data_IF_711937091470
#
_entry.id   IF_711937091470
#
_cell.length_a   1.000
_cell.length_b   1.000
_cell.length_c   1.000
_cell.angle_alpha   90.00
_cell.angle_beta   90.00
_cell.angle_gamma   90.00
#
_symmetry.space_group_name_H-M   'P 1'
#
loop_
_entity.id
_entity.type
_entity.pdbx_description
1 polymer ?
#
# COMPACT_ATOMS: atom_id res chain seq x y z
N UNK A 1 -14.45 18.60 11.75
CA UNK A 1 -13.20 17.34 11.41
C UNK A 1 -12.57 17.28 12.07
N UNK A 2 -13.09 15.92 12.54
CA UNK A 2 -12.38 14.74 13.25
C UNK A 2 -11.19 14.05 12.56
N UNK A 3 -10.22 14.43 12.71
CA UNK A 3 -9.06 13.80 12.39
C UNK A 3 -8.94 12.00 13.53
N UNK A 4 -9.20 11.45 12.41
CA UNK A 4 -9.18 9.91 12.95
C UNK A 4 -7.82 10.10 13.62
N UNK A 5 -6.95 10.01 14.69
CA UNK A 5 -5.77 10.02 15.16
C UNK A 5 -5.60 8.73 15.16
N UNK A 6 -4.97 7.93 14.83
CA UNK A 6 -4.19 6.55 15.38
C UNK A 6 -3.55 6.94 16.59
N UNK A 7 -3.94 5.96 17.82
CA UNK A 7 -3.09 5.99 18.75
C UNK A 7 -1.81 4.42 18.95
N UNK A 8 -1.30 4.85 19.55
CA UNK A 8 -0.12 3.58 20.06
C UNK A 8 -0.67 2.55 19.33
N UNK A 9 -1.50 1.91 20.34
CA UNK A 9 -1.86 1.01 20.29
C UNK A 9 -2.50 0.25 19.23
N UNK A 10 -3.75 0.82 18.43
CA UNK A 10 -3.95 0.73 17.44
C UNK A 10 -2.96 0.82 15.77
N UNK A 11 -1.79 1.89 16.34
CA UNK A 11 -0.63 1.38 15.18
C UNK A 11 0.28 0.40 15.27
N UNK A 12 0.09 0.06 16.67
CA UNK A 12 1.03 -1.09 16.73
C UNK A 12 0.04 -2.85 16.10
N UNK A 13 -1.56 -2.89 16.40
CA UNK A 13 -1.94 -3.41 15.70
C UNK A 13 -2.02 -3.37 14.49
N UNK A 14 -2.32 -2.16 13.89
CA UNK A 14 -2.42 -2.10 12.28
C UNK A 14 -0.85 -2.51 11.85
N UNK A 15 0.35 -2.24 12.64
CA UNK A 15 1.40 -2.48 11.50
C UNK A 15 1.62 -4.34 11.81
N UNK A 16 1.19 -4.93 12.74
CA UNK A 16 1.18 -6.48 12.78
C UNK A 16 0.57 -6.57 11.49
N UNK A 17 -0.92 -6.33 11.52
CA UNK A 17 -1.86 -6.71 10.10
C UNK A 17 -1.15 -6.23 9.20
N UNK A 18 -0.64 -5.45 9.27
CA UNK A 18 0.09 -5.17 7.64
C UNK A 18 1.44 -6.17 7.49
N UNK A 19 2.23 -6.80 8.80
CA UNK A 19 3.58 -7.71 8.45
C UNK A 19 2.55 -9.29 8.45
N UNK A 20 1.73 -9.06 8.64
CA UNK A 20 0.61 -10.43 8.54
C UNK A 20 0.54 -10.43 6.98
N UNK A 21 -0.04 -9.83 6.41
CA UNK A 21 -0.34 -9.57 4.84
C UNK A 21 0.94 -9.52 3.92
N UNK A 22 1.97 -9.15 4.42
CA UNK A 22 3.55 -8.64 3.88
C UNK A 22 3.98 -10.02 3.50
N UNK A 23 3.78 -11.06 4.90
CA UNK A 23 3.87 -12.39 4.80
C UNK A 23 3.07 -13.13 4.55
N UNK A 24 2.09 -13.27 4.15
CA UNK A 24 1.33 -14.37 3.24
C UNK A 24 2.04 -14.37 1.51
N UNK A 25 2.07 -15.99 1.71
CA UNK A 25 2.44 -16.08 0.20
C UNK A 25 1.42 -16.18 -0.53
N UNK A 26 0.55 -17.11 -0.34
CA UNK A 26 -0.51 -17.23 -1.38
C UNK A 26 -1.01 -15.97 -1.34
N UNK A 27 -1.16 -15.73 -2.82
CA UNK A 27 -1.93 -14.34 -3.11
C UNK A 27 -2.90 -14.12 -2.87
N UNK A 28 -3.88 -15.42 -3.37
CA UNK A 28 -5.52 -15.61 -2.98
C UNK A 28 -5.87 -15.28 -1.42
N UNK A 29 -4.86 -15.78 -0.55
CA UNK A 29 -4.91 -16.02 0.83
C UNK A 29 -4.54 -14.35 1.36
N UNK A 30 -4.46 -13.48 0.75
CA UNK A 30 -3.97 -11.91 0.84
C UNK A 30 -5.35 -11.20 0.64
N UNK A 31 -6.27 -11.62 0.01
CA UNK A 31 -7.61 -11.56 -0.01
C UNK A 31 -8.45 -11.06 1.50
N UNK A 32 -7.87 -12.10 2.10
CA UNK A 32 -8.73 -11.48 3.48
C UNK A 32 -7.78 -10.56 4.32
N UNK A 33 -7.20 -9.99 4.36
CA UNK A 33 -6.42 -8.13 4.68
C UNK A 33 -7.40 -7.04 4.19
N UNK A 34 -8.47 -7.51 2.95
CA UNK A 34 -8.99 -6.63 2.26
C UNK A 34 -10.43 -6.50 2.37
N UNK A 35 -11.27 -5.53 2.57
CA UNK A 35 -12.17 -5.01 2.26
C UNK A 35 -12.97 -6.09 1.36
N UNK A 36 -14.06 -6.55 1.31
CA UNK A 36 -14.71 -6.74 -0.91
C UNK A 36 -14.88 -5.37 -1.20
N UNK A 37 -15.27 -4.64 -0.99
CA UNK A 37 -15.27 -3.16 -1.29
C UNK A 37 -13.90 -2.15 -1.70
N UNK A 38 -12.73 -3.15 -1.19
CA UNK A 38 -11.36 -2.19 -1.27
C UNK A 38 -11.05 -1.28 -2.78
N UNK A 39 -10.50 -0.44 -2.33
CA UNK A 39 -10.14 0.28 -4.00
C UNK A 39 -8.76 0.71 -4.11
N UNK A 40 -8.29 0.62 -4.95
CA UNK A 40 -6.76 0.87 -4.84
C UNK A 40 -6.46 2.04 -6.39
N UNK A 41 -5.81 2.97 -5.74
CA UNK A 41 -5.05 4.25 -7.10
C UNK A 41 -3.97 4.27 -7.03
N UNK A 42 -3.53 3.98 -8.28
CA UNK A 42 -2.32 4.39 -8.45
C UNK A 42 -1.61 5.82 -9.47
N UNK A 43 -1.25 6.94 -8.49
CA UNK A 43 -0.94 8.52 -8.98
C UNK A 43 -0.25 7.97 -10.40
N UNK A 44 1.15 7.27 -10.51
CA UNK A 44 1.77 7.49 -11.57
C UNK A 44 1.02 6.44 -12.79
N UNK A 45 -0.03 5.46 -12.52
CA UNK A 45 -0.28 4.85 -13.28
C UNK A 45 -1.81 4.72 -13.06
N UNK A 46 -2.86 5.75 -13.51
CA UNK A 46 -4.10 6.20 -13.16
C UNK A 46 -5.11 4.67 -13.64
N UNK A 47 -4.73 3.85 -14.80
CA UNK A 47 -5.43 3.44 -15.37
C UNK A 47 -5.55 1.82 -14.32
N UNK A 48 -4.14 1.76 -13.77
CA UNK A 48 -3.91 0.38 -12.48
C UNK A 48 -4.80 1.03 -11.54
N UNK A 49 -5.79 1.20 -11.21
CA UNK A 49 -7.08 1.42 -10.47
C UNK A 49 -8.07 0.15 -10.15
N UNK A 50 -8.41 -0.31 -9.32
CA UNK A 50 -9.62 -0.94 -8.28
C UNK A 50 -10.71 -0.61 -7.99
N UNK A 51 -11.70 -1.16 -8.06
CA UNK A 51 -12.74 -0.85 -7.44
C UNK A 51 -13.60 -1.91 -6.61
N UNK A 52 -12.47 -3.06 -5.98
CA UNK A 52 -13.01 -4.13 -5.28
C UNK A 52 -11.67 -4.81 -5.68
N UNK A 53 -12.12 -5.87 -3.94
CA UNK A 53 -10.62 -6.76 -4.22
C UNK A 53 -10.34 -7.57 -4.98
N UNK A 54 -11.15 -8.21 -5.98
CA UNK A 54 -11.03 -9.08 -6.55
C UNK A 54 -9.99 -8.70 -7.89
N UNK A 55 -10.49 -7.28 -8.17
CA UNK A 55 -9.25 -6.41 -9.32
C UNK A 55 -7.82 -6.48 -8.53
N UNK A 56 -7.98 -6.02 -7.53
CA UNK A 56 -6.76 -5.85 -6.53
C UNK A 56 -5.90 -7.49 -6.78
N UNK A 57 -6.57 -8.67 -6.26
CA UNK A 57 -5.97 -9.75 -6.67
C UNK A 57 -5.37 -10.45 -7.66
N UNK A 58 -6.29 -9.77 -8.51
CA UNK A 58 -5.75 -10.06 -10.06
C UNK A 58 -4.64 -9.58 -10.17
N UNK A 59 -4.22 -7.80 -9.88
CA UNK A 59 -3.25 -7.18 -10.19
C UNK A 59 -1.93 -7.70 -9.48
N UNK A 60 -2.20 -7.92 -8.28
CA UNK A 60 -1.01 -9.28 -7.52
C UNK A 60 -0.73 -10.37 -8.27
N UNK A 61 -1.81 -11.18 -8.65
CA UNK A 61 -1.06 -12.13 -9.70
C UNK A 61 -0.64 -12.07 -11.46
N UNK A 62 -1.24 -10.75 -11.67
CA UNK A 62 -0.32 -10.20 -12.90
C UNK A 62 0.96 -9.77 -12.94
N UNK A 63 1.70 -9.25 -11.24
CA UNK A 63 2.68 -8.45 -11.32
C UNK A 63 3.73 -9.36 -9.90
N UNK A 64 3.36 -10.54 -10.04
CA UNK A 64 3.99 -11.53 -9.49
C UNK A 64 5.36 -12.17 -10.25
N UNK A 65 6.34 -12.20 -9.82
CA UNK A 65 7.18 -13.15 -10.30
C UNK A 65 7.00 -14.83 -10.82
N UNK A 66 7.19 -14.70 -12.14
CA UNK A 66 6.46 -16.36 -12.65
C UNK A 66 7.49 -17.49 -12.57
N UNK A 67 7.17 -18.32 -11.93
CA UNK A 67 8.19 -19.36 -11.28
C UNK A 67 8.85 -20.14 -12.52
N UNK A 68 8.33 -19.73 -13.32
CA UNK A 68 9.30 -20.60 -14.43
C UNK A 68 10.32 -19.81 -15.40
N UNK A 69 10.79 -18.82 -14.47
CA UNK A 69 11.83 -17.98 -14.82
C UNK A 69 12.90 -18.70 -13.82
N UNK A 70 13.76 -19.87 -14.55
CA UNK A 70 14.85 -20.37 -14.29
C UNK A 70 16.09 -18.90 -14.16
N UNK A 71 15.90 -17.78 -13.67
CA UNK A 71 16.88 -16.80 -13.54
C UNK A 71 17.69 -16.71 -12.82
N UNK A 72 19.27 -16.40 -13.00
CA UNK A 72 20.29 -16.20 -12.14
C UNK A 72 19.78 -14.50 -11.89
N UNK A 73 18.19 -13.90 -11.21
CA UNK A 73 18.17 -13.06 -10.64
C UNK A 73 19.13 -12.73 -9.65
N UNK A 74 19.88 -11.22 -9.42
CA UNK A 74 20.48 -11.04 -7.99
C UNK A 74 19.36 -11.19 -6.72
N UNK A 75 19.79 -11.77 -5.72
CA UNK A 75 18.99 -12.60 -4.79
C UNK A 75 18.81 -10.60 -4.14
N UNK A 76 17.56 -10.69 -4.43
CA UNK A 76 16.90 -9.10 -3.43
C UNK A 76 16.16 -9.17 -2.29
N UNK A 77 16.43 -8.28 -1.50
CA UNK A 77 16.00 -8.33 -0.21
C UNK A 77 14.50 -7.31 -0.06
N UNK A 78 13.82 -7.73 0.52
CA UNK A 78 12.66 -6.77 0.49
C UNK A 78 12.47 -5.87 1.61
N UNK A 79 12.61 -4.48 1.61
CA UNK A 79 12.12 -3.68 2.58
C UNK A 79 10.87 -3.10 2.96
N UNK A 80 10.57 -2.72 4.03
CA UNK A 80 9.18 -1.98 3.94
C UNK A 80 9.66 -1.03 5.33
N UNK A 81 9.27 0.54 5.58
CA UNK A 81 8.64 1.05 6.86
C UNK A 81 7.19 1.04 6.88
N UNK A 82 6.20 0.97 8.16
CA UNK A 82 5.16 1.49 8.39
C UNK A 82 4.43 2.19 9.72
N UNK A 83 4.28 3.42 9.41
CA UNK A 83 3.69 4.62 10.32
C UNK A 83 2.33 5.19 9.83
N UNK A 84 1.34 6.00 11.49
CA UNK A 84 0.35 6.33 10.71
C UNK A 84 1.03 7.21 9.92
N UNK A 85 -0.15 8.00 9.58
CA UNK A 85 -0.20 9.10 8.89
C UNK A 85 -0.46 10.27 9.81
N UNK A 86 0.28 11.44 8.99
CA UNK A 86 0.64 12.80 10.09
C UNK A 86 -1.02 13.54 9.16
N UNK A 87 -1.24 14.48 10.16
CA UNK A 87 -2.85 15.46 9.88
C UNK A 87 -2.92 15.83 8.48
N UNK A 88 -1.81 16.42 8.00
CA UNK A 88 -1.75 16.70 6.58
C UNK A 88 -1.22 15.80 5.46
N UNK A 89 -0.97 14.31 5.43
CA UNK A 89 -0.69 13.38 4.88
C UNK A 89 -2.12 12.85 4.23
N UNK A 90 -3.08 13.46 4.86
CA UNK A 90 -4.53 12.93 4.99
C UNK A 90 -5.19 13.41 3.82
N UNK A 91 -4.83 12.95 2.22
CA UNK A 91 -5.60 13.63 0.89
C UNK A 91 -5.57 12.29 0.63
N UNK A 92 -5.89 12.07 -0.99
CA UNK A 92 -6.26 11.06 -1.93
C UNK A 92 -6.23 11.72 -3.16
N UNK A 93 -4.97 12.41 -3.31
CA UNK A 93 -4.93 13.10 -4.93
C UNK A 93 -5.98 13.52 -5.59
N UNK A 94 -5.70 14.19 -6.83
CA UNK A 94 -6.62 14.90 -7.74
C UNK A 94 -7.64 14.50 -8.66
N UNK A 95 -8.41 14.63 -8.80
CA UNK A 95 -9.85 14.08 -9.68
C UNK A 95 -9.21 12.76 -10.52
N UNK A 96 -8.36 13.19 -11.40
CA UNK A 96 -7.70 12.40 -11.98
C UNK A 96 -7.45 10.96 -11.73
N UNK A 97 -6.66 10.78 -10.61
CA UNK A 97 -6.36 9.81 -9.72
C UNK A 97 -7.29 9.24 -9.46
N UNK A 98 -8.43 9.52 -9.23
CA UNK A 98 -9.57 8.93 -8.63
C UNK A 98 -10.88 8.58 -9.27
N UNK A 99 -11.09 9.23 -10.11
CA UNK A 99 -11.87 9.16 -11.51
C UNK A 99 -11.79 7.65 -11.76
N UNK A 100 -10.51 6.71 -11.94
CA UNK A 100 -10.62 5.49 -12.87
C UNK A 100 -11.03 4.21 -11.36
N UNK A 101 -10.63 4.65 -10.57
CA UNK A 101 -11.59 4.01 -9.18
C UNK A 101 -13.13 4.29 -9.16
N UNK A 102 -13.96 5.03 -9.88
CA UNK A 102 -14.90 5.09 -9.96
C UNK A 102 -15.99 6.14 -9.02
N UNK A 103 -15.03 7.22 -8.41
CA UNK A 103 -15.48 8.20 -7.65
C UNK A 103 -15.77 8.90 -8.32
N UNK A 104 -16.22 10.36 -8.19
CA UNK A 104 -16.76 11.26 -8.33
C UNK A 104 -15.47 12.12 -8.50
N UNK A 105 -15.07 12.25 -7.05
CA UNK A 105 -13.80 13.40 -7.00
C UNK A 105 -12.86 13.29 -5.84
N UNK A 106 -12.00 13.50 -5.63
CA UNK A 106 -10.66 12.89 -4.58
C UNK A 106 -11.34 13.77 -3.09
N UNK A 107 -12.11 14.98 -3.05
CA UNK A 107 -13.27 15.73 -2.39
C UNK A 107 -14.48 14.67 -1.75
N UNK A 108 -15.30 13.82 -2.54
CA UNK A 108 -15.40 12.35 -2.39
C UNK A 108 -15.16 11.63 -1.52
N UNK A 109 -13.69 11.13 -2.04
CA UNK A 109 -13.45 10.56 -1.19
C UNK A 109 -13.01 10.73 -0.03
N UNK A 110 -12.47 11.87 0.40
CA UNK A 110 -12.77 12.65 1.57
C UNK A 110 -13.26 12.40 2.49
N UNK A 111 -14.40 12.71 1.70
CA UNK A 111 -16.11 12.56 2.52
C UNK A 111 -16.57 11.57 3.34
N UNK A 112 -15.97 10.51 2.57
CA UNK A 112 -16.36 8.92 2.50
C UNK A 112 -15.43 8.61 3.95
N UNK A 113 -14.36 8.88 3.62
CA UNK A 113 -13.25 8.72 4.46
C UNK A 113 -13.31 9.19 6.07
N UNK A 114 -14.19 10.53 6.04
CA UNK A 114 -14.07 11.08 7.05
C UNK A 114 -15.70 10.58 7.72
N UNK A 115 -16.78 10.15 6.73
CA UNK A 115 -18.59 9.58 7.34
C UNK A 115 -18.11 8.10 8.20
N UNK A 116 -16.81 7.37 7.01
CA UNK A 116 -16.99 5.68 7.51
C UNK A 116 -15.63 5.76 8.32
N UNK A 117 -15.15 6.36 8.86
CA UNK A 117 -14.28 6.52 10.33
C UNK A 117 -12.69 6.20 9.53
N UNK A 118 -12.33 6.29 8.50
CA UNK A 118 -11.20 5.91 8.10
C UNK A 118 -9.67 6.12 8.95
N UNK A 119 -9.02 5.40 8.88
CA UNK A 119 -7.47 5.67 9.33
C UNK A 119 -6.00 4.81 8.32
N UNK A 120 -5.51 6.04 8.34
CA UNK A 120 -4.60 6.16 7.72
C UNK A 120 -3.01 5.52 7.61
N UNK A 121 -2.18 4.32 7.34
CA UNK A 121 -0.76 4.08 7.30
C UNK A 121 -0.30 4.62 6.21
N UNK A 122 0.84 5.08 6.62
CA UNK A 122 2.50 5.19 5.22
C UNK A 122 3.08 4.46 5.16
N UNK A 123 3.21 3.62 4.12
CA UNK A 123 4.33 2.44 3.70
C UNK A 123 5.33 3.07 2.37
N UNK A 124 6.58 2.97 2.96
CA UNK A 124 7.88 3.35 1.82
C UNK A 124 7.95 1.56 1.41
N UNK A 125 8.08 0.96 0.66
CA UNK A 125 8.83 -0.40 0.10
C UNK A 125 10.29 -0.18 -0.42
N UNK A 126 11.50 -0.76 -0.77
CA UNK A 126 11.76 -0.66 -1.64
C UNK A 126 12.31 -2.29 -0.92
N UNK A 127 13.68 -2.32 -2.60
CA UNK A 127 14.50 -4.08 -2.08
C UNK A 127 15.91 -3.20 -2.24
N UNK A 128 16.44 -4.20 -2.08
CA UNK A 128 18.06 -3.93 -2.13
C UNK A 128 18.86 -4.92 -2.84
N UNK A 129 19.66 -5.02 -3.42
CA UNK A 129 20.29 -6.09 -4.05
C UNK A 129 21.26 -6.99 -2.89
N UNK A 130 21.15 -7.77 -2.76
CA UNK A 130 22.18 -9.19 -1.87
C UNK A 130 23.40 -9.51 -2.68
N UNK A 131 23.45 -8.78 -3.74
CA UNK A 131 24.83 -9.38 -4.67
C UNK A 131 25.30 -7.93 -4.80
N UNK A 132 26.92 -7.59 -4.42
CA UNK A 132 28.07 -7.37 -4.70
C UNK A 132 28.45 -6.58 -6.13
N UNK A 133 28.04 -7.52 -6.82
CA UNK A 133 28.53 -7.70 -8.31
C UNK A 133 27.57 -6.71 -9.23
N UNK A 134 26.41 -6.18 -9.29
CA UNK A 134 25.75 -5.54 -9.51
C UNK A 134 26.09 -3.91 -9.19
N UNK A 135 26.63 -3.12 -10.17
CA UNK A 135 27.07 -1.35 -10.21
C UNK A 135 25.73 -0.72 -10.04
N UNK A 136 24.21 -0.73 -10.77
CA UNK A 136 23.29 -0.17 -10.67
C UNK A 136 21.95 -0.36 -9.43
N UNK A 137 21.84 0.05 -9.08
CA UNK A 137 20.82 -0.23 -7.96
C UNK A 137 19.33 0.26 -8.67
N UNK A 138 19.21 -0.55 -9.34
CA UNK A 138 17.70 -0.11 -9.97
C UNK A 138 16.29 -0.29 -9.67
N UNK A 139 16.37 -0.99 -7.90
CA UNK A 139 15.19 -1.72 -6.96
C UNK A 139 14.23 -0.03 -6.63
N UNK A 140 13.31 -0.98 -7.17
CA UNK A 140 11.95 0.16 -7.11
C UNK A 140 11.53 0.56 -5.68
N UNK A 141 11.09 1.95 -5.59
CA UNK A 141 10.66 2.10 -4.39
C UNK A 141 9.15 2.39 -4.73
N UNK A 142 8.47 1.91 -3.64
CA UNK A 142 6.98 2.30 -3.67
C UNK A 142 6.18 3.01 -2.51
N UNK A 143 6.03 3.69 -2.30
CA UNK A 143 5.16 4.86 -1.42
C UNK A 143 3.55 5.05 -1.80
N UNK A 144 3.00 4.46 -0.54
CA UNK A 144 1.76 3.50 -0.26
C UNK A 144 1.17 4.51 0.66
N UNK A 145 -0.48 4.92 1.08
CA UNK A 145 -1.16 5.26 2.04
C UNK A 145 -2.34 4.07 1.54
N UNK A 146 -2.16 3.09 2.94
CA UNK A 146 -2.90 1.85 3.28
C UNK A 146 -4.15 2.53 4.68
N UNK A 147 -5.23 2.88 3.86
CA UNK A 147 -6.57 3.18 4.31
C UNK A 147 -7.04 2.01 4.97
N UNK A 148 -7.15 2.05 6.49
CA UNK A 148 -7.95 0.86 7.19
C UNK A 148 -9.60 1.41 8.02
N UNK A 149 -10.69 0.98 7.86
CA UNK A 149 -11.85 0.83 9.01
C UNK A 149 -11.76 -0.43 9.51
N UNK A 150 -12.62 -0.30 10.81
CA UNK A 150 -13.62 -1.61 10.77
C UNK A 150 -14.79 -1.88 10.46
N UNK A 151 -14.18 -3.75 10.38
CA UNK A 151 -15.77 -4.39 9.16
C UNK A 151 -15.92 -5.46 10.39
N UNK A 152 -16.77 -5.55 10.91
CA UNK A 152 -17.68 -7.01 11.62
C UNK A 152 -16.95 -6.80 12.92
N UNK A 153 -16.13 -5.83 13.48
CA UNK A 153 -14.95 -6.32 14.54
C UNK A 153 -13.31 -6.19 14.21
N UNK A 154 -13.16 -6.36 13.12
CA UNK A 154 -12.01 -6.86 12.80
C UNK A 154 -11.32 -5.60 11.73
N UNK A 155 -9.99 -4.86 11.59
CA UNK A 155 -9.79 -3.69 11.28
C UNK A 155 -9.38 -4.70 9.71
N UNK A 156 -9.68 -3.80 8.44
CA UNK A 156 -9.62 -4.59 6.99
C UNK A 156 -8.89 -3.39 6.03
N UNK A 157 -8.27 -3.72 5.50
CA UNK A 157 -7.63 -2.43 4.84
C UNK A 157 -9.28 -2.19 3.50
N UNK A 158 -8.66 -1.11 3.10
CA UNK A 158 -10.57 -0.17 2.40
C UNK A 158 -10.11 0.40 1.09
N UNK A 159 -8.75 0.67 1.07
CA UNK A 159 -8.11 2.31 0.08
C UNK A 159 -6.95 1.77 0.17
N UNK A 160 -6.37 1.73 -1.22
CA UNK A 160 -4.79 1.49 -1.44
C UNK A 160 -4.16 2.51 -2.39
N UNK A 161 -3.48 3.56 -1.66
CA UNK A 161 -3.18 5.06 -2.55
C UNK A 161 -1.63 5.00 -2.76
N UNK A 162 -1.65 4.09 -4.10
CA UNK A 162 0.22 3.94 -4.42
C UNK A 162 0.19 5.39 -5.14
N UNK A 163 0.92 6.30 -4.39
CA UNK A 163 1.81 7.38 -4.59
C UNK A 163 2.76 7.65 -5.52
N UNK A 164 3.76 6.66 -5.06
CA UNK A 164 4.91 6.63 -5.85
C UNK A 164 5.19 5.29 -6.49
N UNK A 165 5.67 5.13 -7.61
CA UNK A 165 6.41 3.83 -7.92
C UNK A 165 7.43 4.26 -9.14
N UNK A 166 8.75 4.22 -8.48
CA UNK A 166 10.02 4.28 -9.31
C UNK A 166 11.34 4.26 -8.52
N UNK A 167 12.38 5.00 -9.06
CA UNK A 167 13.74 4.35 -8.39
C UNK A 167 14.29 5.01 -6.93
N UNK A 168 14.70 4.45 -6.39
CA UNK A 168 14.80 5.34 -4.95
C UNK A 168 15.64 6.79 -5.32
N UNK A 169 15.01 7.60 -4.26
CA UNK A 169 15.07 9.19 -3.89
C UNK A 169 15.82 9.20 -3.12
N UNK A 170 16.08 8.37 -2.12
CA UNK A 170 16.90 8.42 -0.75
C UNK A 170 16.52 8.88 0.47
N UNK A 171 14.90 8.38 0.35
CA UNK A 171 14.00 8.61 1.73
C UNK A 171 13.88 7.59 2.22
N UNK A 172 14.14 6.11 1.60
CA UNK A 172 14.11 5.00 1.89
C UNK A 172 14.21 4.79 3.63
N UNK A 173 13.65 4.24 4.14
CA UNK A 173 13.99 3.82 5.48
C UNK A 173 13.98 5.04 6.34
N UNK A 174 13.63 6.27 6.29
CA UNK A 174 13.64 7.49 6.52
C UNK A 174 12.10 8.21 7.44
N UNK A 175 11.66 7.06 7.02
CA UNK A 175 9.80 7.64 7.53
C UNK A 175 9.42 6.99 8.98
N UNK A 176 10.26 5.85 9.55
CA UNK A 176 10.04 4.69 10.52
C UNK A 176 11.17 3.50 10.87
N UNK A 177 10.88 2.83 11.34
CA UNK A 177 11.18 1.45 11.45
C UNK A 177 11.41 0.81 10.28
N UNK A 178 12.78 0.35 10.00
CA UNK A 178 12.89 -0.55 8.73
C UNK A 178 12.41 -2.28 8.97
N UNK A 179 11.35 -2.77 8.70
CA UNK A 179 11.28 -3.61 8.60
C UNK A 179 11.31 -5.37 7.19
N UNK A 180 11.30 -5.84 6.98
CA UNK A 180 11.22 -6.90 6.24
C UNK A 180 9.92 -7.81 5.96
#
# INVERSE_FOLDING_TARGET
>A
MAIHVVDEGLAAHLKSLYAAYRHTKEIDAKAAFFSLACYQICRPKPSFAARNRETIVRYLHETAPKEDAADPTPRMKGYYTIRPLKSEEFEFGTNEHVLPTGFESSEKVKEKADEEGWVGMRVDLWSELVDERVQEDESLLVKVQYWWRKEDGEWTQIFHDIMYMGPKDGTQGSQGEVLE
#
